data_IF_316261079046
#
_entry.id   IF_316261079046
#
_cell.length_a   1.000
_cell.length_b   1.000
_cell.length_c   1.000
_cell.angle_alpha   90.00
_cell.angle_beta   90.00
_cell.angle_gamma   90.00
#
_symmetry.space_group_name_H-M   'P 1'
#
loop_
_entity.id
_entity.type
_entity.pdbx_description
1 polymer ?
#
# COMPACT_ATOMS: atom_id res chain seq x y z
N UNK A 1 17.60 27.01 -62.23
CA UNK A 1 18.71 26.43 -61.60
C UNK A 1 18.41 26.71 -60.52
N UNK A 2 18.72 25.00 -59.96
CA UNK A 2 18.00 24.76 -58.19
C UNK A 2 19.26 24.81 -57.49
N UNK A 3 19.36 25.86 -56.60
CA UNK A 3 20.42 26.00 -55.90
C UNK A 3 20.73 25.33 -54.95
N UNK A 4 21.26 24.46 -54.88
CA UNK A 4 22.32 23.30 -54.30
C UNK A 4 22.59 23.69 -52.41
N UNK A 5 21.30 23.71 -51.66
CA UNK A 5 21.34 23.91 -50.60
C UNK A 5 22.28 23.34 -49.51
N UNK A 6 23.12 23.84 -48.57
CA UNK A 6 24.40 23.31 -47.94
C UNK A 6 23.66 22.19 -47.12
N UNK A 7 23.48 20.94 -47.25
CA UNK A 7 23.44 19.83 -46.41
C UNK A 7 23.83 19.66 -45.01
N UNK A 8 23.00 18.90 -44.05
CA UNK A 8 23.29 18.87 -42.69
C UNK A 8 24.69 18.13 -42.99
N UNK A 9 25.66 18.34 -41.91
CA UNK A 9 26.73 17.51 -41.46
C UNK A 9 26.27 16.44 -40.22
N UNK A 10 26.89 15.08 -40.79
CA UNK A 10 27.03 14.21 -39.13
C UNK A 10 27.31 14.59 -37.89
N UNK A 11 28.26 15.40 -37.65
CA UNK A 11 28.70 15.99 -36.89
C UNK A 11 27.62 17.28 -36.12
N UNK A 12 26.59 17.87 -36.65
CA UNK A 12 25.99 18.20 -36.61
C UNK A 12 24.72 18.02 -35.58
N UNK A 13 24.40 16.81 -36.44
CA UNK A 13 23.43 16.03 -36.16
C UNK A 13 23.63 15.34 -34.80
N UNK A 14 24.72 14.77 -34.70
CA UNK A 14 25.48 14.12 -32.95
C UNK A 14 25.14 14.93 -32.20
N UNK A 15 25.94 16.45 -32.30
CA UNK A 15 25.54 17.46 -31.10
C UNK A 15 24.22 17.58 -30.81
N UNK A 16 23.22 17.74 -31.68
CA UNK A 16 22.01 18.16 -31.23
C UNK A 16 21.26 16.60 -31.00
N UNK A 17 21.62 15.16 -31.17
CA UNK A 17 21.15 13.77 -30.23
C UNK A 17 21.72 14.27 -29.06
N UNK A 18 22.95 14.47 -28.97
CA UNK A 18 23.68 14.29 -27.32
C UNK A 18 23.04 15.40 -26.48
N UNK A 19 22.42 16.25 -27.02
CA UNK A 19 21.99 18.08 -25.95
C UNK A 19 20.46 17.50 -25.73
N UNK A 20 19.70 16.80 -26.56
CA UNK A 20 18.44 16.34 -26.52
C UNK A 20 18.25 15.37 -25.63
N UNK A 21 19.41 13.93 -25.39
CA UNK A 21 19.47 13.25 -24.72
C UNK A 21 19.68 13.90 -23.22
N UNK A 22 20.90 14.48 -23.39
CA UNK A 22 21.00 15.33 -21.36
C UNK A 22 20.30 16.07 -20.98
N UNK A 23 19.40 16.65 -21.90
CA UNK A 23 18.01 17.58 -21.54
C UNK A 23 16.97 16.11 -20.74
N UNK A 24 16.74 15.23 -22.08
CA UNK A 24 15.50 14.26 -21.56
C UNK A 24 15.94 14.00 -20.53
N UNK A 25 16.70 13.03 -20.37
CA UNK A 25 17.45 12.58 -19.12
C UNK A 25 17.11 13.50 -17.61
N UNK A 26 17.23 14.78 -17.15
CA UNK A 26 16.97 15.51 -16.08
C UNK A 26 15.00 15.59 -16.48
N UNK A 27 14.39 15.37 -17.74
CA UNK A 27 13.10 16.28 -17.81
C UNK A 27 12.32 14.90 -17.34
N UNK A 28 12.35 14.06 -17.72
CA UNK A 28 12.15 12.59 -17.75
C UNK A 28 11.71 12.20 -16.59
N UNK A 29 11.86 12.45 -15.12
CA UNK A 29 11.60 12.55 -13.72
C UNK A 29 10.45 13.46 -13.03
N UNK A 30 10.57 14.77 -13.76
CA UNK A 30 9.50 15.65 -13.14
C UNK A 30 8.44 15.02 -13.97
N UNK A 31 8.02 14.91 -15.54
CA UNK A 31 7.38 14.74 -16.27
C UNK A 31 6.31 13.46 -15.69
N UNK A 32 7.50 12.32 -15.27
CA UNK A 32 6.57 11.16 -14.92
C UNK A 32 6.06 11.92 -13.59
N UNK A 33 6.69 12.18 -12.57
CA UNK A 33 5.79 12.61 -11.38
C UNK A 33 4.46 13.70 -11.36
N UNK A 34 4.14 14.28 -12.61
CA UNK A 34 3.26 15.39 -13.18
C UNK A 34 2.24 14.36 -13.62
N UNK A 35 2.74 13.45 -14.43
CA UNK A 35 1.72 12.79 -15.11
C UNK A 35 0.70 11.56 -13.95
N UNK A 36 2.16 11.18 -12.83
CA UNK A 36 1.17 10.51 -11.68
C UNK A 36 0.35 11.24 -11.14
N UNK A 37 0.50 12.35 -10.40
CA UNK A 37 -0.34 13.01 -9.62
C UNK A 37 -1.55 13.42 -10.65
N UNK A 38 -1.53 13.83 -11.46
CA UNK A 38 -2.47 13.87 -12.16
C UNK A 38 -3.42 12.50 -12.67
N UNK A 39 -3.22 11.10 -12.86
CA UNK A 39 -3.72 10.21 -12.86
C UNK A 39 -4.32 9.98 -11.54
N UNK A 40 -3.73 10.22 -10.21
CA UNK A 40 -4.06 10.23 -8.57
C UNK A 40 -5.43 10.78 -8.61
N UNK A 41 -5.17 12.13 -9.47
CA UNK A 41 -6.42 13.29 -8.92
C UNK A 41 -7.20 12.78 -9.85
N UNK A 42 -7.84 12.49 -10.78
CA UNK A 42 -8.48 11.85 -12.19
C UNK A 42 -9.33 10.35 -11.24
N UNK A 43 -8.38 9.56 -10.76
CA UNK A 43 -8.89 8.09 -9.79
C UNK A 43 -9.80 8.55 -8.79
N UNK A 44 -9.05 9.14 -7.99
CA UNK A 44 -9.63 9.94 -6.62
C UNK A 44 -11.33 10.18 -7.03
N UNK A 45 -11.11 11.30 -8.02
CA UNK A 45 -12.73 11.70 -8.41
C UNK A 45 -13.59 10.94 -9.20
N UNK A 46 -13.28 9.66 -9.54
CA UNK A 46 -13.88 8.71 -10.30
C UNK A 46 -14.17 7.86 -9.53
N UNK A 47 -13.40 8.02 -8.58
CA UNK A 47 -13.22 6.92 -7.26
C UNK A 47 -14.67 7.47 -6.23
N UNK A 48 -14.51 8.84 -6.19
CA UNK A 48 -15.70 9.40 -5.39
C UNK A 48 -16.95 9.50 -6.15
N UNK A 49 -16.90 9.49 -7.49
CA UNK A 49 -18.34 9.15 -8.30
C UNK A 49 -19.11 7.69 -7.74
N UNK A 50 -18.08 6.12 -7.95
CA UNK A 50 -18.50 5.16 -7.89
C UNK A 50 -19.16 4.98 -6.41
N UNK A 51 -18.24 5.87 -5.07
CA UNK A 51 -18.77 5.55 -4.00
C UNK A 51 -20.03 6.13 -3.91
N UNK A 52 -20.20 7.05 -4.07
CA UNK A 52 -21.64 8.28 -4.50
C UNK A 52 -22.56 7.34 -5.02
N UNK A 53 -22.26 6.24 -5.82
CA UNK A 53 -23.70 5.58 -6.87
C UNK A 53 -23.64 4.32 -5.84
N UNK A 54 -22.81 3.61 -5.40
CA UNK A 54 -22.60 3.03 -4.37
C UNK A 54 -23.95 3.34 -3.21
N UNK A 55 -23.83 4.36 -2.78
CA UNK A 55 -24.50 5.22 -1.81
C UNK A 55 -25.50 5.19 -2.64
N UNK A 56 -26.20 5.67 -3.47
CA UNK A 56 -27.56 5.58 -4.21
C UNK A 56 -28.34 4.41 -3.97
N UNK A 57 -27.30 3.71 -4.46
CA UNK A 57 -27.81 1.99 -4.60
C UNK A 57 -28.30 1.69 -3.50
N UNK A 58 -27.62 1.90 -2.35
CA UNK A 58 -27.77 1.37 -0.92
C UNK A 58 -29.14 1.61 -0.22
N UNK A 59 -29.08 3.14 -0.74
CA UNK A 59 -30.07 4.33 -0.15
C UNK A 59 -31.96 4.04 -0.61
N UNK A 60 -31.70 3.21 -2.19
CA UNK A 60 -32.80 2.64 -2.89
C UNK A 60 -33.50 1.20 -2.61
N UNK A 61 -32.09 0.45 -1.97
CA UNK A 61 -32.78 -0.73 -1.96
C UNK A 61 -31.50 -1.08 -0.38
N UNK A 62 -32.07 -0.54 0.33
CA UNK A 62 -31.96 -0.57 1.80
C UNK A 62 -32.15 -2.04 2.79
N UNK A 63 -33.10 -2.59 1.91
CA UNK A 63 -33.37 -3.98 2.24
C UNK A 63 -32.40 -4.97 1.79
N UNK A 64 -31.69 -4.85 1.02
CA UNK A 64 -31.75 -5.79 0.05
C UNK A 64 -29.77 -6.14 0.53
N UNK A 65 -28.93 -4.79 0.79
CA UNK A 65 -28.10 -4.87 1.32
C UNK A 65 -28.11 -5.47 3.01
N UNK A 66 -27.73 -6.23 3.52
CA UNK A 66 -27.29 -6.71 4.50
C UNK A 66 -26.40 -6.61 5.10
N UNK A 67 -25.96 -5.56 5.97
CA UNK A 67 -24.76 -5.48 7.00
C UNK A 67 -24.00 -6.26 8.00
N UNK A 68 -23.22 -7.14 7.83
CA UNK A 68 -23.44 -8.35 9.02
C UNK A 68 -21.83 -7.63 9.37
N UNK A 69 -22.33 -7.14 11.13
CA UNK A 69 -21.68 -6.58 11.88
C UNK A 69 -21.26 -4.96 11.24
N UNK A 70 -22.21 -4.57 10.54
CA UNK A 70 -22.15 -3.14 10.32
C UNK A 70 -21.70 -2.54 8.64
N UNK A 71 -21.22 -3.89 8.43
CA UNK A 71 -20.23 -3.92 7.17
C UNK A 71 -21.01 -4.84 5.77
N UNK A 72 -20.54 -4.06 4.87
CA UNK A 72 -21.23 -5.04 3.43
C UNK A 72 -20.71 -4.95 2.14
N UNK A 73 -21.34 -4.76 1.13
CA UNK A 73 -20.90 -4.63 0.11
C UNK A 73 -21.92 -4.66 -0.84
N UNK A 74 -21.44 -3.69 -2.24
CA UNK A 74 -21.71 -3.61 -3.76
C UNK A 74 -20.82 -3.95 -4.74
N UNK A 75 -21.36 -4.93 -5.64
CA UNK A 75 -20.24 -5.26 -6.94
C UNK A 75 -20.25 -4.16 -7.76
N UNK A 76 -19.06 -3.69 -8.44
CA UNK A 76 -19.65 -2.71 -9.37
C UNK A 76 -20.15 -3.49 -10.53
N UNK A 77 -20.34 -4.53 -10.64
CA UNK A 77 -21.23 -5.21 -11.90
C UNK A 77 -22.43 -5.10 -11.63
N UNK A 78 -22.99 -4.81 -10.45
CA UNK A 78 -24.33 -4.71 -10.07
C UNK A 78 -24.68 -3.30 -10.14
N UNK A 79 -23.82 -2.53 -10.10
CA UNK A 79 -24.10 -0.92 -10.01
C UNK A 79 -24.17 -0.88 -12.10
N UNK A 80 -23.57 -1.43 -12.86
CA UNK A 80 -23.35 -1.80 -13.90
C UNK A 80 -24.81 -1.89 -14.55
N UNK A 81 -25.24 -2.71 -13.90
CA UNK A 81 -26.70 -3.51 -14.21
C UNK A 81 -27.95 -2.84 -13.63
N UNK A 82 -27.76 -2.21 -13.10
CA UNK A 82 -28.44 -1.44 -12.60
C UNK A 82 -29.13 -0.13 -13.00
N UNK A 83 -27.84 0.63 -14.35
CA UNK A 83 -27.97 1.11 -14.92
C UNK A 83 -27.25 2.27 -14.41
N UNK A 84 -26.62 2.60 -13.03
CA UNK A 84 -26.23 3.85 -12.10
C UNK A 84 -25.02 3.54 -12.46
N UNK A 85 -24.35 3.08 -12.98
CA UNK A 85 -22.95 3.29 -13.76
C UNK A 85 -22.80 2.91 -14.79
N UNK A 86 -21.71 4.03 -15.91
CA UNK A 86 -21.13 3.41 -16.76
C UNK A 86 -20.61 2.06 -17.55
N UNK A 87 -21.36 1.26 -18.25
CA UNK A 87 -20.93 0.20 -18.20
C UNK A 87 -18.68 -0.45 -18.44
N UNK A 88 -18.49 0.91 -19.60
CA UNK A 88 -17.11 1.16 -18.86
C UNK A 88 -16.25 1.84 -18.57
N UNK A 89 -15.72 2.05 -17.35
CA UNK A 89 -15.41 2.58 -16.47
C UNK A 89 -13.31 2.58 -16.57
N UNK A 90 -12.78 3.20 -17.20
CA UNK A 90 -11.45 3.08 -17.02
C UNK A 90 -10.82 3.56 -15.99
N UNK A 91 -9.90 2.90 -15.03
CA UNK A 91 -8.86 3.29 -14.21
C UNK A 91 -8.16 4.12 -14.62
N UNK A 92 -7.87 5.23 -13.87
CA UNK A 92 -6.89 6.38 -14.79
C UNK A 92 -5.50 5.70 -14.01
N UNK A 93 -5.22 4.98 -12.83
CA UNK A 93 -4.55 4.36 -12.37
C UNK A 93 -3.42 3.75 -13.18
N UNK A 94 -3.62 2.49 -14.59
CA UNK A 94 -3.40 1.88 -14.90
C UNK A 94 -3.62 1.64 -15.85
N UNK A 95 -4.56 2.47 -16.33
CA UNK A 95 -5.57 2.62 -17.91
C UNK A 95 -6.11 1.06 -18.04
N UNK A 96 -6.52 0.02 -17.16
CA UNK A 96 -7.31 -0.66 -17.37
C UNK A 96 -8.86 -0.39 -16.92
N UNK A 97 -9.91 -1.43 -17.57
CA UNK A 97 -10.94 -1.31 -17.11
C UNK A 97 -11.44 -2.06 -15.72
N UNK A 98 -12.39 -1.17 -15.00
CA UNK A 98 -12.49 -1.87 -13.32
C UNK A 98 -13.63 -2.87 -14.00
N UNK A 99 -12.89 -4.01 -13.20
CA UNK A 99 -13.67 -5.31 -13.20
C UNK A 99 -15.05 -5.42 -12.58
N UNK A 100 -16.06 -6.21 -12.90
CA UNK A 100 -17.32 -6.28 -12.29
C UNK A 100 -17.00 -6.56 -11.00
N UNK A 101 -16.20 -7.54 -10.27
CA UNK A 101 -15.98 -8.36 -9.06
C UNK A 101 -15.63 -7.48 -8.21
N UNK A 102 -14.76 -5.99 -8.69
CA UNK A 102 -14.29 -5.19 -7.46
C UNK A 102 -15.74 -4.61 -6.37
N UNK A 103 -15.41 -4.03 -5.26
CA UNK A 103 -16.19 -3.88 -4.76
C UNK A 103 -16.20 -2.49 -3.91
N UNK A 104 -17.17 -2.42 -4.01
CA UNK A 104 -17.43 -0.92 -2.67
C UNK A 104 -18.21 -1.11 -1.54
N UNK A 105 -17.28 -0.85 -0.27
CA UNK A 105 -17.23 -1.48 0.75
C UNK A 105 -18.51 -0.63 1.31
N UNK A 106 -19.27 -0.95 2.02
CA UNK A 106 -20.46 -0.38 3.05
C UNK A 106 -20.17 -0.11 4.42
N UNK A 107 -19.70 0.48 4.91
CA UNK A 107 -19.64 0.25 6.63
C UNK A 107 -20.29 1.67 7.38
N UNK A 108 -20.60 0.72 8.74
CA UNK A 108 -20.99 1.98 9.76
C UNK A 108 -20.08 2.62 10.46
N UNK A 109 -19.61 3.79 10.53
CA UNK A 109 -18.94 3.98 11.60
C UNK A 109 -19.57 5.55 12.58
N UNK A 110 -20.18 4.98 13.87
CA UNK A 110 -21.10 5.31 14.61
C UNK A 110 -22.61 5.21 13.73
N UNK A 111 -23.21 6.18 13.55
CA UNK A 111 -24.38 6.64 13.13
C UNK A 111 -24.79 6.55 11.82
N UNK A 112 -23.29 6.76 10.86
CA UNK A 112 -22.49 7.22 10.00
C UNK A 112 -22.47 5.71 8.67
N UNK A 113 -23.36 5.70 7.81
CA UNK A 113 -22.84 4.56 6.69
C UNK A 113 -21.97 5.79 5.60
N UNK A 114 -21.04 4.61 5.31
CA UNK A 114 -19.60 5.36 4.92
C UNK A 114 -18.98 4.41 3.63
N UNK A 115 -18.59 4.93 2.28
CA UNK A 115 -18.62 3.86 1.17
C UNK A 115 -16.75 4.30 1.21
N UNK A 116 -16.10 2.94 0.85
CA UNK A 116 -14.57 3.35 -0.07
C UNK A 116 -15.02 1.94 -0.74
N UNK A 117 -14.14 2.46 -2.34
CA UNK A 117 -13.83 1.38 -3.21
C UNK A 117 -12.54 0.60 -3.01
N UNK A 118 -12.93 -0.89 -3.12
CA UNK A 118 -11.78 -1.80 -2.46
C UNK A 118 -11.33 -2.34 -3.55
N UNK A 119 -9.93 -1.95 -4.16
CA UNK A 119 -8.95 -2.45 -5.40
C UNK A 119 -7.72 -3.21 -4.33
N UNK A 120 -7.69 -3.60 -5.05
CA UNK A 120 -6.03 -4.58 -4.89
C UNK A 120 -5.14 -5.11 -5.80
N UNK A 121 -4.66 -3.94 -6.25
CA UNK A 121 -4.12 -3.84 -7.56
C UNK A 121 -2.48 -2.78 -7.51
N UNK A 122 -1.69 -3.20 -8.11
CA UNK A 122 -0.38 -2.16 -7.71
C UNK A 122 -0.18 -0.61 -8.20
N UNK A 123 -1.22 -0.18 -9.18
CA UNK A 123 -1.58 1.00 -9.24
C UNK A 123 -2.28 1.93 -7.72
N UNK A 124 -3.05 0.98 -7.48
CA UNK A 124 -4.10 1.32 -6.26
C UNK A 124 -3.50 1.60 -4.75
N UNK A 125 -2.38 0.65 -4.50
CA UNK A 125 -1.51 0.93 -3.28
C UNK A 125 -0.68 1.44 -3.32
N UNK A 126 -0.39 1.98 -5.10
CA UNK A 126 1.02 2.77 -5.07
C UNK A 126 0.36 4.23 -4.54
N UNK A 127 -0.66 4.51 -5.08
CA UNK A 127 -1.80 5.65 -4.94
C UNK A 127 -2.29 5.91 -3.52
N UNK A 128 -2.88 5.20 -3.09
CA UNK A 128 -3.01 4.27 -1.39
C UNK A 128 -2.50 5.11 -0.44
N UNK A 129 -0.46 4.73 -0.71
CA UNK A 129 0.62 5.01 -0.03
C UNK A 129 0.59 6.23 0.12
N UNK A 130 0.65 6.95 -1.13
CA UNK A 130 0.89 8.21 -1.16
C UNK A 130 -0.61 9.12 -0.58
N UNK A 131 -1.29 8.30 -0.01
CA UNK A 131 -2.54 8.93 0.87
C UNK A 131 -2.25 8.99 2.67
N UNK A 132 -1.56 7.99 2.57
CA UNK A 132 -0.90 7.58 3.88
C UNK A 132 -0.04 8.80 4.28
N UNK A 133 1.17 8.61 3.01
CA UNK A 133 2.50 10.07 3.36
C UNK A 133 1.83 11.14 3.54
N UNK A 134 0.90 11.48 2.76
CA UNK A 134 0.07 13.19 2.78
C UNK A 134 -0.28 13.33 4.02
N UNK A 135 -1.20 11.88 4.65
CA UNK A 135 -1.94 12.33 5.78
C UNK A 135 -1.01 12.09 6.58
N UNK A 136 -0.15 11.88 7.37
CA UNK A 136 1.16 11.90 7.69
C UNK A 136 1.84 13.54 7.67
N UNK A 137 2.32 13.64 6.38
CA UNK A 137 2.50 15.00 6.71
C UNK A 137 1.71 15.70 7.11
N UNK A 138 0.55 16.03 7.08
CA UNK A 138 -0.49 16.67 7.58
C UNK A 138 -0.58 17.49 9.08
N UNK A 139 -0.25 16.83 9.98
CA UNK A 139 0.08 16.29 11.38
C UNK A 139 1.27 16.30 12.06
N UNK A 140 1.73 17.44 12.64
CA UNK A 140 3.15 17.50 12.99
C UNK A 140 3.12 16.79 14.29
N UNK A 141 2.21 16.09 14.78
CA UNK A 141 2.30 14.85 16.18
C UNK A 141 2.70 13.64 15.40
N UNK A 142 2.42 13.42 14.31
CA UNK A 142 3.05 12.36 13.84
C UNK A 142 4.53 12.44 12.92
N UNK A 143 5.17 13.71 12.85
CA UNK A 143 6.51 13.72 12.61
C UNK A 143 7.89 13.68 14.17
N UNK A 144 8.82 13.24 14.08
CA UNK A 144 9.75 12.76 14.67
C UNK A 144 10.37 14.44 15.49
N UNK A 145 11.10 14.35 16.22
CA UNK A 145 11.62 15.65 16.78
C UNK A 145 12.93 16.15 16.27
N UNK A 146 13.93 14.96 16.39
CA UNK A 146 15.23 15.14 16.65
C UNK A 146 15.52 14.47 15.05
N UNK A 147 16.77 15.29 14.72
CA UNK A 147 17.34 14.44 13.58
C UNK A 147 17.82 13.30 13.32
N UNK A 148 17.64 11.95 12.68
CA UNK A 148 18.17 10.40 12.16
C UNK A 148 16.78 9.49 13.65
N UNK A 149 16.03 10.23 14.05
CA UNK A 149 14.70 9.81 14.91
C UNK A 149 13.89 9.38 13.66
N UNK A 150 13.27 7.79 13.64
CA UNK A 150 12.16 7.28 13.25
C UNK A 150 10.76 7.25 13.71
N UNK A 151 9.80 7.80 12.98
CA UNK A 151 8.71 7.49 13.85
C UNK A 151 7.64 6.39 13.01
N UNK A 152 6.74 5.98 13.78
CA UNK A 152 6.15 4.94 12.81
C UNK A 152 4.20 5.43 13.28
N UNK A 153 3.79 5.31 12.06
CA UNK A 153 1.83 5.82 12.38
C UNK A 153 1.73 4.32 11.71
N UNK A 154 0.52 4.19 12.04
CA UNK A 154 0.06 2.99 11.80
C UNK A 154 -1.19 3.21 10.83
N UNK A 155 -1.15 2.12 9.96
CA UNK A 155 -2.47 2.26 8.68
C UNK A 155 -3.36 2.58 9.51
N UNK A 156 -4.01 1.91 10.85
CA UNK A 156 -5.57 1.57 11.60
C UNK A 156 -5.49 3.14 11.97
N UNK A 157 -4.45 3.39 12.54
CA UNK A 157 -4.57 4.84 13.01
C UNK A 157 -5.17 6.00 12.10
N UNK A 158 -4.48 5.83 11.32
CA UNK A 158 -5.00 6.61 9.82
C UNK A 158 -6.63 6.77 9.22
N UNK A 159 -7.18 5.59 9.22
CA UNK A 159 -8.26 5.09 8.97
C UNK A 159 -9.33 5.82 10.01
N UNK A 160 -9.27 5.12 11.14
CA UNK A 160 -9.77 5.69 12.46
C UNK A 160 -9.68 7.33 12.15
N UNK A 161 -8.80 8.01 12.01
CA UNK A 161 -9.34 9.67 11.84
C UNK A 161 -9.52 9.70 10.96
N UNK A 162 -10.57 9.48 9.36
CA UNK A 162 -10.91 9.11 8.45
C UNK A 162 -9.70 10.14 7.72
N UNK A 163 -8.41 10.10 7.86
CA UNK A 163 -7.35 10.72 6.68
C UNK A 163 -7.19 10.20 5.82
N UNK A 164 -7.08 8.64 5.81
CA UNK A 164 -7.46 7.80 4.54
C UNK A 164 -8.71 6.92 4.38
N UNK A 165 -8.78 6.51 3.62
CA UNK A 165 -10.43 5.21 2.89
C UNK A 165 -10.36 4.13 3.62
N UNK A 166 -11.38 3.77 4.20
CA UNK A 166 -11.17 2.53 4.80
C UNK A 166 -10.69 1.43 3.71
N UNK A 167 -9.57 0.45 4.34
CA UNK A 167 -9.37 -0.18 3.68
C UNK A 167 -9.49 -1.75 4.22
N UNK A 168 -9.72 -3.28 3.59
CA UNK A 168 -10.12 -3.96 4.23
C UNK A 168 -9.57 -5.39 3.43
N UNK A 169 -9.72 -6.72 3.96
CA UNK A 169 -9.44 -7.93 3.51
C UNK A 169 -9.91 -8.05 1.98
N UNK A 170 -9.81 -8.86 0.86
CA UNK A 170 -10.27 -8.78 -0.27
C UNK A 170 -11.44 -10.26 0.21
N UNK A 171 -10.77 -11.01 0.87
CA UNK A 171 -11.31 -12.53 1.39
C UNK A 171 -12.00 -12.09 3.03
N UNK A 172 -12.27 -11.12 3.88
CA UNK A 172 -12.53 -11.04 4.51
C UNK A 172 -13.08 -9.69 4.84
N UNK A 173 -14.14 -8.77 4.26
CA UNK A 173 -14.14 -7.25 4.56
C UNK A 173 -14.62 -7.20 6.17
N UNK A 174 -14.66 -8.10 6.70
CA UNK A 174 -14.91 -7.99 8.51
C UNK A 174 -12.80 -7.60 8.96
N UNK A 175 -12.12 -7.97 8.29
CA UNK A 175 -10.97 -7.39 8.70
C UNK A 175 -10.56 -6.30 7.88
N UNK A 176 -9.17 -5.66 8.44
CA UNK A 176 -8.89 -4.59 7.70
C UNK A 176 -6.80 -4.92 7.33
N UNK A 177 -7.13 -4.33 6.01
CA UNK A 177 -5.82 -3.86 5.89
C UNK A 177 -4.69 -3.78 7.19
N UNK A 178 -3.63 -4.19 6.95
CA UNK A 178 -2.28 -3.92 7.58
C UNK A 178 -1.47 -2.84 7.00
N UNK A 179 -0.64 -2.01 7.80
CA UNK A 179 0.57 -1.03 7.16
C UNK A 179 0.40 0.29 7.66
N UNK A 180 1.97 0.80 7.55
CA UNK A 180 2.57 1.97 8.21
C UNK A 180 2.77 2.87 7.33
N UNK A 181 2.98 4.00 7.86
CA UNK A 181 4.52 4.89 7.09
C UNK A 181 5.21 5.23 8.14
N UNK A 182 6.51 5.10 7.65
CA UNK A 182 7.86 4.87 8.39
C UNK A 182 8.51 6.66 8.07
N UNK A 183 8.47 7.44 9.19
CA UNK A 183 8.72 9.17 8.84
C UNK A 183 10.28 9.21 9.37
N UNK A 184 11.56 9.11 8.78
CA UNK A 184 12.74 9.47 9.33
C UNK A 184 12.76 11.21 9.03
N UNK A 185 13.24 11.96 10.34
CA UNK A 185 13.84 13.14 10.09
C UNK A 185 15.43 13.25 9.69
N UNK A 186 15.58 13.13 8.26
CA UNK A 186 16.77 13.46 7.57
C UNK A 186 17.81 14.77 8.09
N UNK A 187 17.17 15.45 8.65
CA UNK A 187 17.54 17.15 8.87
C UNK A 187 16.79 18.11 8.90
N UNK A 188 17.30 19.20 10.04
CA UNK A 188 16.29 20.02 10.67
C UNK A 188 15.05 20.76 9.45
N UNK A 189 14.98 20.58 8.17
CA UNK A 189 14.31 21.27 7.34
C UNK A 189 13.52 19.90 6.27
N UNK A 190 14.48 18.61 6.27
CA UNK A 190 13.72 17.32 5.45
C UNK A 190 13.59 16.03 6.52
N UNK A 191 12.41 15.26 5.70
CA UNK A 191 11.67 14.36 6.48
C UNK A 191 12.05 13.22 5.25
N UNK A 192 12.09 12.06 5.51
CA UNK A 192 12.13 10.52 4.66
C UNK A 192 10.43 10.26 4.69
N UNK A 193 9.86 9.44 4.40
CA UNK A 193 9.00 8.56 3.91
C UNK A 193 8.80 7.29 3.16
N UNK A 194 8.56 6.31 4.37
CA UNK A 194 8.04 5.23 3.69
C UNK A 194 7.00 4.77 3.81
N UNK A 195 5.75 4.34 3.46
CA UNK A 195 4.60 3.78 3.34
C UNK A 195 4.32 2.07 3.05
N UNK A 196 4.21 1.78 3.68
CA UNK A 196 4.04 -0.30 3.66
C UNK A 196 2.46 -0.49 3.51
N UNK A 197 1.82 -1.08 3.01
CA UNK A 197 -0.01 -1.94 2.83
C UNK A 197 0.31 -3.21 2.54
N UNK A 198 -0.39 -4.04 3.03
CA UNK A 198 -1.07 -5.67 3.24
C UNK A 198 -2.30 -5.79 3.08
N UNK A 199 -3.07 -6.60 2.11
CA UNK A 199 -4.30 -7.09 2.09
C UNK A 199 -4.41 -8.35 1.93
N UNK A 200 -3.29 -9.21 2.23
CA UNK A 200 -3.21 -10.52 2.22
C UNK A 200 -2.99 -11.45 2.79
N UNK A 201 -4.04 -11.82 3.66
CA UNK A 201 -4.56 -12.81 4.86
C UNK A 201 -5.82 -13.43 4.87
N UNK A 202 -5.85 -14.86 4.51
CA UNK A 202 -5.30 -15.98 4.28
C UNK A 202 -4.48 -17.07 3.37
N UNK A 203 -3.84 -16.51 2.45
CA UNK A 203 -3.31 -16.80 1.12
C UNK A 203 -1.97 -16.34 0.61
N UNK A 204 -1.20 -15.49 1.49
CA UNK A 204 -0.18 -14.61 1.50
C UNK A 204 1.27 -15.57 2.50
N UNK A 205 0.83 -16.89 2.59
CA UNK A 205 2.10 -17.37 3.33
C UNK A 205 3.33 -16.90 2.70
N UNK A 206 3.68 -16.26 2.04
CA UNK A 206 4.81 -15.78 1.28
C UNK A 206 4.80 -14.18 1.06
N UNK A 207 4.49 -13.63 2.16
CA UNK A 207 5.83 -12.25 2.27
C UNK A 207 5.86 -12.67 3.66
N UNK A 208 7.33 -12.16 3.97
CA UNK A 208 8.08 -12.90 5.29
C UNK A 208 8.01 -11.73 6.45
N UNK A 209 7.46 -11.71 7.32
CA UNK A 209 7.81 -11.01 8.71
C UNK A 209 9.27 -12.45 8.20
N UNK A 210 10.51 -11.95 8.63
CA UNK A 210 11.52 -12.48 8.98
C UNK A 210 10.72 -12.12 10.60
N UNK A 211 10.48 -13.31 11.32
CA UNK A 211 10.26 -13.62 12.58
C UNK A 211 11.92 -14.00 12.87
N UNK A 212 12.84 -13.01 13.85
CA UNK A 212 14.15 -13.36 13.71
C UNK A 212 14.10 -13.67 15.39
N UNK A 213 14.48 -15.46 15.22
CA UNK A 213 15.02 -16.08 16.17
C UNK A 213 16.37 -16.28 16.47
N UNK A 214 16.67 -15.20 17.50
CA UNK A 214 17.90 -15.00 18.42
C UNK A 214 18.34 -13.68 18.93
N UNK A 215 19.27 -13.21 19.30
CA UNK A 215 20.06 -12.06 19.78
C UNK A 215 21.21 -11.87 19.35
N UNK A 216 22.02 -11.42 20.21
CA UNK A 216 22.97 -10.49 19.85
C UNK A 216 24.51 -10.89 19.36
N UNK A 217 24.26 -12.59 19.95
CA UNK A 217 25.42 -13.19 19.41
C UNK A 217 25.15 -14.73 18.95
N UNK A 218 26.38 -15.82 18.85
CA UNK A 218 25.51 -17.04 17.73
C UNK A 218 24.49 -17.38 18.16
N UNK A 219 23.28 -17.88 17.02
CA UNK A 219 22.38 -18.54 17.26
C UNK A 219 22.02 -19.34 15.96
N UNK A 220 22.22 -20.62 16.12
CA UNK A 220 22.32 -21.60 14.97
C UNK A 220 21.30 -23.09 15.27
N UNK A 221 20.05 -22.67 14.02
CA UNK A 221 19.01 -23.57 13.92
C UNK A 221 19.80 -24.89 13.64
N UNK A 222 20.07 -26.56 13.98
CA UNK A 222 20.30 -27.24 13.36
C UNK A 222 19.44 -28.25 12.81
N UNK A 223 18.29 -28.11 13.07
CA UNK A 223 16.98 -29.08 12.29
C UNK A 223 15.95 -28.32 12.25
N UNK A 224 14.87 -28.87 11.20
CA UNK A 224 13.47 -28.34 11.67
C UNK A 224 12.53 -29.42 11.23
N UNK A 225 11.52 -29.65 11.71
CA UNK A 225 10.21 -30.43 11.95
C UNK A 225 8.82 -29.64 11.34
N UNK A 226 7.97 -30.29 10.44
CA UNK A 226 6.71 -29.77 10.21
C UNK A 226 5.58 -30.58 11.27
N UNK A 227 4.99 -30.17 12.02
CA UNK A 227 3.97 -30.28 13.04
C UNK A 227 2.65 -31.14 12.42
N UNK A 228 1.84 -31.77 13.27
CA UNK A 228 -0.04 -32.03 12.77
C UNK A 228 -0.28 -31.06 12.42
N UNK A 229 -0.72 -30.01 12.96
CA UNK A 229 -1.39 -28.86 12.88
C UNK A 229 -0.75 -28.13 11.42
N UNK A 230 0.37 -28.80 10.71
CA UNK A 230 0.74 -27.81 9.33
C UNK A 230 1.35 -26.18 10.05
N UNK A 231 2.32 -26.59 11.13
CA UNK A 231 3.53 -25.67 11.58
C UNK A 231 4.72 -26.49 11.60
N UNK A 232 5.67 -25.68 11.86
CA UNK A 232 7.00 -26.19 12.10
C UNK A 232 7.92 -25.91 13.50
N UNK A 233 8.55 -26.62 13.94
CA UNK A 233 9.16 -26.47 14.78
C UNK A 233 10.77 -26.87 14.60
N UNK A 234 11.66 -25.46 14.93
CA UNK A 234 13.02 -25.04 14.72
C UNK A 234 13.81 -25.50 16.24
N UNK A 235 14.91 -26.18 15.92
CA UNK A 235 15.64 -26.40 17.24
C UNK A 235 17.44 -26.24 17.22
N UNK A 236 18.19 -25.76 17.92
CA UNK A 236 19.15 -25.33 17.75
C UNK A 236 19.96 -25.05 18.88
N UNK A 237 21.02 -24.35 18.63
CA UNK A 237 21.96 -23.37 19.91
C UNK A 237 21.95 -21.84 19.82
N UNK A 238 21.68 -21.59 21.23
CA UNK A 238 22.74 -20.04 21.09
C UNK A 238 23.16 -19.37 22.53
N UNK A 239 24.23 -18.56 22.26
CA UNK A 239 24.67 -17.92 23.37
C UNK A 239 23.94 -16.43 23.60
N UNK A 240 22.74 -16.04 22.97
CA UNK A 240 22.39 -15.03 23.33
C UNK A 240 21.96 -15.10 24.28
N UNK A 241 22.25 -13.76 24.98
CA UNK A 241 21.51 -13.64 26.57
C UNK A 241 20.12 -12.85 26.54
N UNK A 242 19.85 -12.58 25.38
CA UNK A 242 18.08 -12.13 25.17
C UNK A 242 17.81 -12.34 24.15
N UNK A 243 16.48 -13.32 23.94
CA UNK A 243 16.20 -13.81 22.30
C UNK A 243 14.87 -13.20 22.09
N UNK A 244 15.01 -12.59 20.81
CA UNK A 244 13.86 -11.54 20.35
C UNK A 244 12.51 -12.42 20.75
N UNK A 245 12.11 -12.01 21.08
CA UNK A 245 10.39 -12.36 21.50
C UNK A 245 9.92 -13.60 23.00
N UNK A 246 10.93 -13.66 23.32
CA UNK A 246 10.41 -14.83 24.46
C UNK A 246 11.61 -14.29 26.11
N UNK A 247 12.24 -13.35 26.03
CA UNK A 247 13.29 -12.75 27.24
C UNK A 247 14.29 -13.37 27.53
N UNK A 248 14.29 -13.43 28.43
CA UNK A 248 16.03 -13.25 29.43
C UNK A 248 16.06 -14.68 29.74
N UNK A 249 17.06 -15.46 29.16
CA UNK A 249 17.47 -16.81 29.57
C UNK A 249 18.96 -17.04 29.20
N UNK A 250 20.19 -16.70 29.25
CA UNK A 250 21.39 -17.27 29.38
C UNK A 250 21.87 -17.78 30.69
N UNK A 251 22.21 -19.48 30.96
CA UNK A 251 22.99 -19.54 31.91
C UNK A 251 24.25 -20.02 31.84
N UNK A 252 24.93 -19.42 30.42
CA UNK A 252 26.18 -20.22 30.17
C UNK A 252 26.65 -19.64 28.39
N UNK A 253 27.72 -20.63 28.49
CA UNK A 253 28.57 -20.77 26.98
C UNK A 253 27.49 -20.83 25.53
N UNK A 254 26.40 -21.77 25.31
CA UNK A 254 25.66 -22.22 24.16
C UNK A 254 24.30 -22.99 25.65
N UNK A 255 23.15 -22.78 25.41
CA UNK A 255 22.08 -22.70 25.62
C UNK A 255 21.17 -23.85 24.21
N UNK A 256 20.12 -24.47 24.73
CA UNK A 256 19.09 -24.36 23.50
C UNK A 256 18.15 -24.18 23.24
N UNK A 257 18.03 -23.81 21.86
CA UNK A 257 16.89 -22.98 21.09
C UNK A 257 15.77 -23.69 20.74
N UNK A 258 14.36 -23.75 21.28
CA UNK A 258 13.30 -24.20 20.47
C UNK A 258 12.33 -23.62 20.23
N UNK A 259 12.24 -23.28 18.53
CA UNK A 259 10.72 -22.56 18.06
C UNK A 259 9.49 -23.49 17.60
N UNK A 260 8.41 -22.78 17.98
CA UNK A 260 7.31 -23.72 17.12
C UNK A 260 6.66 -22.45 16.48
#
# INVERSE_FOLDING_TARGET
MFKKGKGFTLIELLAVIVIIAIIFTITFPVLKNIISNARYGAFESSKKGIERTAQLYYTLNMDEVILKNGVGHVEIGTLKEEGLLDTKIINALDNLEIGDDVKVLIYKQGEVVKYSLQMYNDGFFEWYRTKMINAVKKDENNLPDNVGEIKTVELSMLMDSELVSELRLPIDLGSRCEGFVKVEKVNENEYDYEAYVDCLTEASSFVSHYVSYGGKYLDEFLDVKETSDGGYIAVGKSNSETITKYGIGNNGNYDAIIVK
#
